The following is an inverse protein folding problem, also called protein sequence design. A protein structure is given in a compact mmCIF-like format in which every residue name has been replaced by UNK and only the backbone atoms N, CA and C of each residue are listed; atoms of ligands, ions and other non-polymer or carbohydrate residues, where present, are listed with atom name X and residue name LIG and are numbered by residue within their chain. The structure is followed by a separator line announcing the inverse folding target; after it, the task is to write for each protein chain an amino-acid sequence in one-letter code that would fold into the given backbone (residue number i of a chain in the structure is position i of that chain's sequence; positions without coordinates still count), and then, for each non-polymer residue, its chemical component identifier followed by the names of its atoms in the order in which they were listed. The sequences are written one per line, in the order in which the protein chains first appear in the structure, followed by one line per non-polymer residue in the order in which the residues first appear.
data_IF_239804572373
#
_entry.id   IF_239804572373
#
_cell.length_a   1.000
_cell.length_b   1.000
_cell.length_c   1.000
_cell.angle_alpha   90.00
_cell.angle_beta   90.00
_cell.angle_gamma   90.00
#
_symmetry.space_group_name_H-M   'P 1'
#
loop_
_entity.id
_entity.type
_entity.pdbx_description
1 polymer ?
#
# COMPACT_ATOMS: atom_id res chain seq x y z
N UNK A 1 6.77 -60.78 39.06
CA UNK A 1 5.91 -60.21 37.96
C UNK A 1 6.07 -58.56 37.87
N UNK A 2 6.96 -58.06 36.68
CA UNK A 2 7.15 -56.76 36.57
C UNK A 2 6.28 -56.25 36.04
N UNK A 3 5.62 -55.44 36.03
CA UNK A 3 4.83 -54.36 35.01
C UNK A 3 5.68 -52.68 34.84
N UNK A 4 6.38 -53.08 33.66
CA UNK A 4 6.94 -51.71 33.03
C UNK A 4 5.15 -51.08 32.67
N UNK A 5 5.60 -49.90 33.78
CA UNK A 5 3.95 -49.10 33.20
C UNK A 5 4.87 -47.77 31.60
N UNK A 6 4.55 -48.25 30.56
CA UNK A 6 4.99 -47.46 29.31
C UNK A 6 4.39 -46.42 29.67
N UNK A 7 4.84 -45.20 29.29
CA UNK A 7 4.28 -43.80 29.68
C UNK A 7 3.87 -43.71 28.01
N UNK A 8 2.49 -42.39 27.83
CA UNK A 8 1.56 -42.47 26.78
C UNK A 8 2.11 -41.20 26.13
N UNK A 9 2.52 -41.49 24.85
CA UNK A 9 2.69 -40.54 23.71
C UNK A 9 2.99 -39.05 23.90
N UNK A 10 4.27 -38.92 23.00
CA UNK A 10 4.57 -37.84 22.75
C UNK A 10 3.56 -37.20 21.55
N UNK A 11 3.13 -36.50 22.08
CA UNK A 11 2.03 -35.30 21.00
C UNK A 11 2.94 -35.21 19.82
N UNK A 12 2.28 -35.16 18.39
CA UNK A 12 2.89 -35.20 17.21
C UNK A 12 3.49 -33.89 17.42
N UNK A 13 5.12 -33.74 17.19
CA UNK A 13 5.53 -32.65 16.86
C UNK A 13 4.91 -31.85 15.49
N UNK A 14 4.38 -30.58 15.69
CA UNK A 14 3.83 -30.25 15.19
C UNK A 14 5.11 -29.80 13.37
N UNK A 15 4.15 -30.62 12.89
CA UNK A 15 4.75 -30.11 11.09
C UNK A 15 5.63 -29.08 10.34
N UNK A 16 6.26 -28.87 10.01
CA UNK A 16 6.56 -27.61 9.00
C UNK A 16 5.50 -26.76 8.85
N UNK A 17 5.08 -27.65 7.83
CA UNK A 17 3.51 -27.01 7.24
C UNK A 17 2.58 -26.05 8.34
N UNK A 18 2.27 -26.48 9.79
CA UNK A 18 1.89 -26.34 10.84
C UNK A 18 2.56 -25.20 11.64
N UNK A 19 3.70 -25.37 11.93
CA UNK A 19 4.18 -24.03 12.07
C UNK A 19 4.22 -23.11 11.35
N UNK A 20 4.40 -23.40 10.19
CA UNK A 20 4.22 -22.02 9.02
C UNK A 20 2.49 -21.34 9.25
N UNK A 21 1.92 -22.48 9.54
CA UNK A 21 0.23 -21.76 9.45
C UNK A 21 0.19 -20.66 11.10
N UNK A 22 0.55 -21.68 12.05
CA UNK A 22 0.79 -20.70 13.22
C UNK A 22 1.58 -19.20 13.13
N UNK A 23 2.58 -19.11 12.62
CA UNK A 23 3.28 -18.06 12.04
C UNK A 23 2.30 -17.03 11.30
N UNK A 24 1.63 -17.80 10.33
CA UNK A 24 0.46 -17.11 9.55
C UNK A 24 -0.81 -16.40 10.63
N UNK A 25 -1.10 -17.08 11.21
CA UNK A 25 -2.07 -16.80 12.24
C UNK A 25 -1.74 -15.92 13.31
N UNK A 26 -0.32 -15.79 13.71
CA UNK A 26 0.12 -14.91 15.14
C UNK A 26 0.41 -13.96 14.00
N UNK A 27 0.25 -13.55 12.41
CA UNK A 27 0.59 -11.74 11.77
C UNK A 27 -0.68 -11.26 12.12
N UNK A 28 -0.45 -9.89 13.25
CA UNK A 28 -1.54 -9.27 13.22
C UNK A 28 -2.61 -9.06 12.60
N UNK A 29 -3.83 -9.29 11.90
CA UNK A 29 -4.66 -9.29 11.09
C UNK A 29 -5.18 -7.79 11.32
N UNK A 30 -4.34 -6.27 10.80
CA UNK A 30 -5.04 -5.05 11.09
C UNK A 30 -5.82 -4.91 10.27
N UNK A 31 -7.23 -5.00 10.09
CA UNK A 31 -8.10 -4.89 9.11
C UNK A 31 -8.46 -3.45 9.53
N UNK A 32 -8.28 -2.96 8.06
CA UNK A 32 -8.21 -1.36 7.96
C UNK A 32 -9.59 -0.84 7.33
N UNK A 33 -10.21 -2.30 6.67
CA UNK A 33 -11.82 -1.57 5.99
C UNK A 33 -12.47 -3.16 5.63
N UNK A 34 -13.36 -3.06 5.14
CA UNK A 34 -13.97 -4.12 4.24
C UNK A 34 -14.10 -4.89 3.49
N UNK A 35 -12.90 -4.09 2.80
CA UNK A 35 -12.41 -5.17 0.78
C UNK A 35 -11.26 -6.03 2.05
N UNK A 36 -11.16 -7.06 1.59
CA UNK A 36 -9.74 -8.05 2.21
C UNK A 36 -8.65 -8.14 1.18
N UNK A 37 -9.29 -7.42 -0.03
CA UNK A 37 -8.04 -7.32 -0.89
C UNK A 37 -7.49 -6.24 -0.31
N UNK A 38 -7.72 -5.56 0.14
CA UNK A 38 -6.84 -3.87 0.12
C UNK A 38 -6.69 -3.84 1.68
N UNK A 39 -7.10 -4.52 2.60
CA UNK A 39 -6.31 -4.94 3.54
C UNK A 39 -5.31 -5.73 3.55
N UNK A 40 -4.97 -6.74 2.79
CA UNK A 40 -4.02 -7.21 2.07
C UNK A 40 -2.52 -6.64 1.26
N UNK A 41 -3.21 -5.71 0.34
CA UNK A 41 -2.10 -5.19 0.44
C UNK A 41 -1.36 -3.90 1.29
N UNK A 42 -2.83 -3.43 1.95
CA UNK A 42 -1.84 -2.54 2.82
C UNK A 42 -1.24 -3.03 4.22
N UNK A 43 -1.41 -3.76 4.12
CA UNK A 43 -0.77 -4.83 5.72
C UNK A 43 0.69 -5.40 4.86
N UNK A 44 0.42 -6.05 3.64
CA UNK A 44 1.50 -6.23 2.82
C UNK A 44 2.77 -5.06 2.69
N UNK A 45 2.52 -4.38 2.44
CA UNK A 45 3.06 -2.85 2.09
C UNK A 45 3.80 -2.19 3.51
N UNK A 46 2.71 -1.96 4.78
CA UNK A 46 3.15 -1.61 5.96
C UNK A 46 3.94 -2.11 6.78
N UNK A 47 4.12 -3.82 6.49
CA UNK A 47 5.04 -4.16 7.31
C UNK A 47 6.59 -4.04 5.87
N UNK A 48 6.76 -4.29 5.04
CA UNK A 48 7.66 -4.12 3.68
C UNK A 48 8.36 -2.59 4.60
N UNK A 49 7.61 -1.55 4.39
CA UNK A 49 7.80 -0.69 4.94
C UNK A 49 8.97 -0.33 6.79
N UNK A 50 8.25 -1.30 7.42
CA UNK A 50 8.70 -1.33 8.39
C UNK A 50 10.02 -2.10 8.04
N UNK A 51 10.19 -2.97 7.69
CA UNK A 51 11.83 -3.87 7.45
C UNK A 51 12.59 -2.82 6.91
N UNK A 52 11.99 -2.17 6.20
CA UNK A 52 12.99 -1.33 5.81
C UNK A 52 13.44 0.44 6.81
N UNK A 53 12.97 0.05 7.90
CA UNK A 53 13.00 1.14 8.71
C UNK A 53 12.00 2.71 8.87
N UNK A 54 10.48 2.24 7.92
CA UNK A 54 9.92 3.41 7.42
C UNK A 54 8.94 3.12 8.34
N UNK A 55 7.95 4.00 9.26
CA UNK A 55 6.85 4.25 9.55
C UNK A 55 5.94 4.57 8.82
N UNK A 56 4.71 3.78 8.70
CA UNK A 56 3.07 3.80 8.03
C UNK A 56 2.44 4.27 8.52
N UNK A 57 1.86 5.18 8.60
CA UNK A 57 0.39 5.68 9.62
C UNK A 57 -0.76 5.39 8.29
N UNK A 58 -2.08 4.55 8.63
CA UNK A 58 -2.60 4.40 7.66
C UNK A 58 -4.18 4.25 8.71
N UNK A 59 -4.77 5.38 7.36
CA UNK A 59 -5.91 6.28 7.77
C UNK A 59 -7.07 5.40 6.86
N UNK A 60 -8.05 4.81 7.08
CA UNK A 60 -9.19 3.78 6.77
C UNK A 60 -10.77 4.89 7.00
N UNK A 61 -11.33 5.59 6.26
CA UNK A 61 -12.61 5.88 6.47
C UNK A 61 -13.66 4.75 5.99
N UNK A 62 -14.65 5.62 5.74
CA UNK A 62 -15.86 4.73 5.43
C UNK A 62 -15.23 4.72 3.89
N UNK A 63 -15.29 3.48 3.38
CA UNK A 63 -14.94 2.99 1.80
C UNK A 63 -15.71 2.31 0.69
N UNK A 64 -16.35 3.27 0.15
CA UNK A 64 -17.17 2.16 -0.65
C UNK A 64 -16.53 2.44 -2.23
N UNK A 65 -16.55 0.92 -2.68
CA UNK A 65 -15.45 0.85 -3.79
C UNK A 65 -16.31 1.04 -4.98
N UNK A 66 -17.67 1.01 -5.06
CA UNK A 66 -18.58 1.07 -6.02
C UNK A 66 -18.06 0.03 -7.08
N UNK A 67 -17.89 0.26 -8.62
CA UNK A 67 -17.65 -0.76 -9.58
C UNK A 67 -15.97 -0.74 -9.93
N UNK A 68 -15.37 -0.06 -8.78
CA UNK A 68 -14.30 -0.42 -8.76
C UNK A 68 -13.28 -1.89 -8.92
N UNK A 69 -12.84 -2.39 -9.93
CA UNK A 69 -12.23 -3.79 -10.15
C UNK A 69 -11.35 -3.68 -9.22
N UNK A 70 -11.59 -4.83 -8.21
CA UNK A 70 -10.43 -5.20 -6.90
C UNK A 70 -8.76 -5.41 -7.60
N UNK A 71 -8.96 -5.75 -8.26
CA UNK A 71 -7.22 -5.52 -9.43
C UNK A 71 -6.98 -3.89 -9.38
N UNK A 72 -7.77 -3.36 -10.42
CA UNK A 72 -7.02 -2.36 -10.21
C UNK A 72 -7.03 -1.48 -9.31
N UNK A 73 -7.85 -1.64 -8.29
CA UNK A 73 -7.75 -0.86 -6.58
C UNK A 73 -6.05 -1.18 -6.11
N UNK A 74 -6.34 -2.52 -6.26
CA UNK A 74 -4.93 -3.25 -5.80
C UNK A 74 -3.30 -2.58 -6.60
N UNK A 75 -3.42 -2.58 -7.76
CA UNK A 75 -2.35 -1.63 -8.29
C UNK A 75 -2.64 -0.47 -8.23
N UNK A 76 -3.56 0.42 -7.89
CA UNK A 76 -3.50 1.69 -7.39
C UNK A 76 -2.68 2.00 -6.35
N UNK A 77 -3.26 1.14 -5.51
CA UNK A 77 -2.61 0.81 -4.00
C UNK A 77 -1.03 1.11 -4.03
N UNK A 78 -0.61 -0.44 -4.56
CA UNK A 78 0.79 -1.10 -5.10
C UNK A 78 1.31 0.17 -5.21
N UNK A 79 1.19 0.38 -6.36
CA UNK A 79 1.81 1.90 -7.00
C UNK A 79 2.31 3.08 -6.32
N UNK A 80 1.45 3.93 -5.66
CA UNK A 80 1.35 4.65 -5.06
C UNK A 80 2.54 4.32 -3.66
N UNK A 81 1.92 3.52 -3.13
CA UNK A 81 2.60 3.17 -1.71
C UNK A 81 4.12 2.42 -2.39
N UNK A 82 4.36 1.86 -3.16
CA UNK A 82 5.83 1.47 -3.45
C UNK A 82 6.45 2.42 -3.62
N UNK A 83 5.76 3.86 -4.79
CA UNK A 83 6.43 4.89 -5.04
C UNK A 83 6.84 5.79 -3.69
N UNK A 84 6.02 5.74 -2.47
CA UNK A 84 6.54 6.40 -1.30
C UNK A 84 7.70 5.45 -0.74
N UNK A 85 7.68 4.28 -0.39
CA UNK A 85 8.25 3.55 0.56
C UNK A 85 9.99 3.93 -0.69
N UNK A 86 10.01 3.57 -1.46
CA UNK A 86 11.05 3.52 -2.15
C UNK A 86 11.78 5.01 -2.23
N UNK A 87 11.36 6.57 -2.07
CA UNK A 87 11.27 7.69 -2.13
C UNK A 87 11.70 8.11 -0.47
N UNK A 88 11.23 7.19 0.54
CA UNK A 88 11.83 6.67 1.77
C UNK A 88 13.04 6.05 2.11
N UNK A 89 13.81 5.43 1.46
CA UNK A 89 14.46 4.73 1.70
C UNK A 89 15.78 5.36 1.85
N UNK A 90 16.28 6.21 0.95
CA UNK A 90 17.69 6.99 1.23
C UNK A 90 17.50 7.92 2.62
N UNK A 91 16.23 8.07 2.95
CA UNK A 91 16.27 9.23 4.80
C UNK A 91 16.37 7.91 5.47
N UNK A 92 15.92 6.45 5.68
CA UNK A 92 16.67 5.71 6.83
C UNK A 92 17.72 5.96 7.65
N UNK A 93 18.66 6.37 6.90
CA UNK A 93 19.98 6.06 7.43
C UNK A 93 20.20 7.47 8.87
N UNK A 94 19.27 8.72 8.28
CA UNK A 94 19.47 9.60 8.93
C UNK A 94 18.41 10.15 10.06
N UNK A 95 17.07 9.20 10.08
CA UNK A 95 16.09 9.27 10.40
C UNK A 95 14.92 8.10 10.48
N UNK A 96 13.70 8.37 10.90
CA UNK A 96 12.59 7.36 10.78
C UNK A 96 11.29 7.86 9.49
N UNK A 97 11.63 7.93 8.73
CA UNK A 97 10.68 8.66 7.56
C UNK A 97 9.23 8.07 7.72
N UNK A 98 8.00 8.67 7.70
CA UNK A 98 6.76 8.42 7.75
C UNK A 98 6.02 8.77 6.43
N UNK A 99 5.34 7.79 6.19
CA UNK A 99 4.22 7.60 4.91
C UNK A 99 2.73 7.93 5.79
N UNK A 100 2.20 8.44 5.22
CA UNK A 100 1.46 9.01 5.39
C UNK A 100 -0.31 8.35 4.39
N UNK A 101 -0.81 7.78 4.87
CA UNK A 101 -1.91 6.85 3.91
C UNK A 101 -3.33 7.18 4.54
N UNK A 102 -4.08 7.82 3.55
CA UNK A 102 -5.71 8.07 3.72
C UNK A 102 -6.32 7.44 2.17
N UNK A 103 -7.43 6.64 3.10
CA UNK A 103 -8.62 6.75 2.30
C UNK A 103 -9.34 6.47 2.52
N UNK A 104 -10.46 7.21 1.37
CA UNK A 104 -12.17 7.39 2.14
C UNK A 104 -12.63 7.25 0.86
N UNK A 105 -13.91 7.45 0.82
CA UNK A 105 -14.86 7.58 0.12
C UNK A 105 -15.61 8.80 0.33
N UNK A 106 -15.84 10.06 -0.20
CA UNK A 106 -16.39 11.38 -0.58
C UNK A 106 -17.34 11.30 -1.79
N UNK A 107 -18.58 11.43 -1.54
CA UNK A 107 -19.91 11.31 -1.83
C UNK A 107 -19.53 10.18 -3.03
N UNK A 108 -19.85 10.16 -4.65
CA UNK A 108 -19.05 9.10 -5.53
C UNK A 108 -17.52 9.18 -5.76
N UNK A 109 -17.07 9.54 -5.15
CA UNK A 109 -15.37 10.07 -5.69
C UNK A 109 -14.50 8.65 -4.03
N UNK A 110 -13.90 7.70 -4.36
CA UNK A 110 -12.79 7.32 -3.75
C UNK A 110 -12.03 8.30 -3.50
N UNK A 111 -11.04 8.33 -2.66
CA UNK A 111 -10.27 9.33 -2.34
C UNK A 111 -9.12 8.69 -1.70
N UNK A 112 -7.85 8.23 -2.49
CA UNK A 112 -6.85 7.83 -1.87
C UNK A 112 -5.69 8.54 -1.96
N UNK A 113 -4.85 9.65 -1.04
CA UNK A 113 -4.02 10.26 -0.65
C UNK A 113 -3.00 9.53 -0.10
N UNK A 114 -1.83 9.57 -0.71
CA UNK A 114 -0.21 8.89 -0.20
C UNK A 114 0.57 10.16 -0.03
N UNK A 115 1.18 10.38 1.61
CA UNK A 115 2.09 11.45 1.59
C UNK A 115 3.47 10.82 2.06
N UNK A 116 4.39 11.51 1.66
CA UNK A 116 5.96 10.60 2.29
C UNK A 116 6.86 11.93 2.43
N UNK A 117 7.96 11.50 2.33
CA UNK A 117 9.12 12.64 2.45
C UNK A 117 10.10 12.44 1.75
N UNK A 118 10.90 13.47 1.04
CA UNK A 118 11.93 12.67 0.08
C UNK A 118 13.14 13.43 0.13
N UNK A 119 14.40 12.85 -0.61
CA UNK A 119 15.47 13.21 0.24
C UNK A 119 16.09 14.10 -0.99
N UNK A 120 15.47 13.81 -2.49
CA UNK A 120 15.72 15.10 -3.30
C UNK A 120 14.28 15.52 -3.72
N UNK A 121 14.48 16.75 -4.48
CA UNK A 121 13.30 17.45 -5.10
C UNK A 121 13.42 16.70 -6.43
N UNK A 122 11.95 15.75 -6.51
CA UNK A 122 11.68 15.53 -7.90
C UNK A 122 11.71 16.49 -9.05
N UNK A 123 12.13 16.40 -10.13
CA UNK A 123 12.16 16.82 -11.18
C UNK A 123 10.61 16.98 -11.98
N UNK A 124 9.88 18.66 -11.90
CA UNK A 124 9.00 18.64 -12.32
C UNK A 124 9.01 19.03 -13.79
N UNK A 125 7.84 18.63 -14.86
CA UNK A 125 7.86 19.18 -16.32
C UNK A 125 7.39 20.71 -15.80
N UNK A 126 7.80 20.96 -17.63
CA UNK A 126 7.09 22.68 -17.98
C UNK A 126 5.32 22.70 -17.62
N UNK A 127 4.56 21.82 -17.11
CA UNK A 127 3.22 21.37 -17.20
C UNK A 127 3.24 21.71 -15.32
N UNK A 128 3.86 21.40 -14.65
CA UNK A 128 3.88 21.60 -12.99
C UNK A 128 3.50 19.62 -12.60
N UNK A 129 3.58 18.61 -13.83
CA UNK A 129 3.87 17.80 -13.41
C UNK A 129 5.54 16.84 -12.67
N UNK A 130 5.13 16.23 -11.47
CA UNK A 130 6.52 15.43 -11.24
C UNK A 130 6.67 14.40 -11.67
N UNK A 131 8.02 14.33 -12.37
CA UNK A 131 8.74 12.67 -12.44
C UNK A 131 9.60 12.41 -11.44
N UNK A 132 9.97 11.22 -11.46
CA UNK A 132 10.74 10.61 -10.58
C UNK A 132 12.09 11.09 -10.79
N UNK A 133 13.07 11.07 -10.25
CA UNK A 133 14.15 11.70 -10.45
C UNK A 133 15.78 10.33 -10.55
N UNK A 134 15.10 9.24 -10.74
CA UNK A 134 16.19 7.90 -10.43
C UNK A 134 16.57 7.69 -11.39
N UNK A 135 17.87 7.12 -11.10
CA UNK A 135 18.77 6.38 -12.55
C UNK A 135 18.80 5.62 -13.11
N UNK A 136 17.38 5.34 -13.24
CA UNK A 136 16.75 3.95 -14.41
C UNK A 136 15.60 4.93 -14.48
N UNK A 137 15.05 5.50 -15.36
CA UNK A 137 14.02 6.03 -16.15
C UNK A 137 13.28 4.88 -16.93
N UNK A 138 13.35 3.82 -17.54
CA UNK A 138 12.76 2.76 -17.93
C UNK A 138 11.98 1.97 -16.55
N UNK A 139 12.49 1.90 -15.77
CA UNK A 139 11.36 0.90 -14.20
C UNK A 139 10.87 1.96 -13.52
N UNK A 140 10.94 2.86 -13.33
CA UNK A 140 10.26 4.00 -12.43
C UNK A 140 9.14 5.31 -12.63
N UNK A 141 9.17 4.98 -13.62
CA UNK A 141 8.09 6.52 -13.85
C UNK A 141 6.57 5.38 -14.35
N UNK A 142 6.26 4.09 -14.41
CA UNK A 142 5.25 3.64 -14.91
C UNK A 142 4.50 3.42 -13.57
N UNK A 143 4.90 3.85 -12.25
CA UNK A 143 4.15 3.33 -11.16
C UNK A 143 3.06 4.60 -11.10
N UNK A 144 3.60 5.92 -11.40
CA UNK A 144 2.48 7.00 -11.50
C UNK A 144 2.23 7.09 -12.47
N UNK A 145 2.04 6.59 -13.26
CA UNK A 145 1.66 6.97 -14.95
C UNK A 145 0.56 5.79 -15.07
N UNK A 146 0.92 4.54 -14.52
CA UNK A 146 -0.42 3.57 -14.18
C UNK A 146 -1.14 4.00 -13.29
N UNK A 147 -1.13 4.28 -12.04
CA UNK A 147 -1.73 4.76 -11.16
C UNK A 147 -2.87 6.21 -12.05
N UNK A 148 -2.07 7.21 -12.83
CA UNK A 148 -2.72 8.30 -13.69
C UNK A 148 -3.83 7.51 -14.38
N UNK A 149 -3.47 6.15 -15.13
CA UNK A 149 -4.28 5.99 -16.45
C UNK A 149 -5.53 5.12 -15.41
N UNK A 150 -5.30 4.11 -14.41
CA UNK A 150 -6.48 3.49 -13.48
C UNK A 150 -7.14 5.31 -13.30
N UNK A 151 -6.55 5.88 -12.34
CA UNK A 151 -7.92 7.44 -12.29
C UNK A 151 -8.45 7.75 -13.09
N UNK A 152 -7.85 7.96 -14.48
CA UNK A 152 -8.58 8.46 -15.60
C UNK A 152 -10.00 7.21 -16.12
N UNK A 153 -9.68 5.98 -16.37
CA UNK A 153 -10.00 4.53 -16.74
C UNK A 153 -11.46 4.87 -15.74
N UNK A 154 -11.83 5.26 -14.28
CA UNK A 154 -12.45 5.69 -13.70
C UNK A 154 -13.17 7.16 -13.80
N UNK A 155 -13.31 8.10 -14.20
CA UNK A 155 -12.97 8.94 -14.67
C UNK A 155 -13.10 10.27 -13.29
N UNK A 156 -11.68 10.25 -13.03
CA UNK A 156 -10.81 10.28 -11.62
C UNK A 156 -9.89 11.29 -12.38
N UNK A 157 -8.66 11.75 -11.21
CA UNK A 157 -7.62 12.02 -11.88
C UNK A 157 -6.97 11.98 -10.59
N UNK A 158 -5.09 12.02 -11.00
CA UNK A 158 -4.67 11.79 -10.01
C UNK A 158 -3.46 12.85 -10.12
N UNK A 159 -3.54 13.79 -9.00
CA UNK A 159 -3.03 14.91 -8.47
C UNK A 159 -1.92 14.72 -7.84
N UNK A 160 -0.83 15.60 -8.59
CA UNK A 160 0.76 15.11 -7.18
C UNK A 160 1.13 16.58 -6.69
N UNK A 161 1.38 16.96 -5.65
CA UNK A 161 1.88 18.49 -4.72
C UNK A 161 3.61 17.64 -4.19
N UNK A 162 4.19 18.83 -3.98
CA UNK A 162 5.11 18.89 -3.01
C UNK A 162 5.36 20.14 -2.40
N UNK A 163 5.09 20.00 -1.28
CA UNK A 163 5.18 21.05 -0.08
C UNK A 163 6.56 20.92 0.53
N UNK A 164 7.66 21.72 0.52
CA UNK A 164 9.12 21.35 0.92
C UNK A 164 9.60 20.47 0.61
N UNK A 165 10.03 19.46 1.42
CA UNK A 165 10.43 18.15 1.51
C UNK A 165 9.30 17.08 1.37
N UNK A 166 8.08 17.47 1.14
CA UNK A 166 7.34 16.15 1.39
C UNK A 166 6.12 16.22 0.18
N UNK A 167 6.05 15.16 -0.63
CA UNK A 167 5.39 14.26 -1.36
C UNK A 167 4.23 13.93 -1.03
N UNK A 168 3.22 14.52 -2.18
CA UNK A 168 1.70 14.15 -2.09
C UNK A 168 1.22 13.63 -3.30
N UNK A 169 0.28 12.39 -3.17
CA UNK A 169 -0.25 11.96 -4.69
C UNK A 169 -1.47 11.42 -4.37
N UNK A 170 -2.65 11.90 -4.76
CA UNK A 170 -3.65 12.15 -4.45
C UNK A 170 -4.46 11.32 -6.10
N UNK A 171 -5.05 10.34 -5.54
CA UNK A 171 -5.74 9.60 -6.33
C UNK A 171 -7.10 9.86 -6.24
N UNK A 172 -8.22 10.45 -7.07
CA UNK A 172 -9.68 10.54 -6.86
C UNK A 172 -10.41 9.52 -8.58
N UNK A 173 -11.38 8.66 -7.66
CA UNK A 173 -11.68 7.55 -8.51
C UNK A 173 -13.21 7.75 -8.39
N UNK A 174 -14.68 7.94 -9.43
CA UNK A 174 -15.58 8.10 -10.08
C UNK A 174 -16.04 6.51 -9.31
N UNK A 175 -16.89 6.16 -8.27
CA UNK A 175 -17.54 4.92 -7.86
C UNK A 175 -18.69 4.12 -8.86
N UNK A 176 -19.45 5.52 -9.05
CA UNK A 176 -20.58 5.25 -10.43
C UNK A 176 -20.25 4.68 -11.68
N UNK A 177 -21.18 3.79 -12.13
CA UNK A 177 -21.76 2.94 -13.13
C UNK A 177 -21.52 3.92 -14.31
N UNK A 178 -20.73 3.81 -15.07
CA UNK A 178 -21.02 4.95 -16.18
C UNK A 178 -22.20 4.16 -17.05
N UNK A 179 -23.37 5.40 -17.19
CA UNK A 179 -24.45 5.15 -17.93
C UNK A 179 -24.11 5.16 -19.10
N UNK A 180 -23.80 3.91 -19.85
CA UNK A 180 -23.49 3.73 -21.31
C UNK A 180 -24.78 4.68 -22.23
N UNK A 181 -23.80 5.87 -22.72
CA UNK A 181 -24.85 6.84 -24.07
C UNK A 181 -24.89 5.02 -25.26
#
# INVERSE_FOLDING_TARGET
ALHEAFPPDGAPAAGPAQALLQRIAQIPRVSYCGNPLVNSVLSLKSRRAQELGIHMEIQVGHTDTGQLHNLELCSLLGNLLDNAIEACVPLTPTGEPVILVNLHSQGHLLVLAVENPVATLPKSSATGEYFTTKANPERHGLGLQSARRIAQQHDGCLLTELKGSCFRATAMLSTEIRSGS
#
